data_IF_334591663064
#
_entry.id   IF_334591663064
#
_cell.length_a   1.000
_cell.length_b   1.000
_cell.length_c   1.000
_cell.angle_alpha   90.00
_cell.angle_beta   90.00
_cell.angle_gamma   90.00
#
_symmetry.space_group_name_H-M   'P 1'
#
loop_
_entity.id
_entity.type
_entity.pdbx_description
1 polymer ?
#
# COMPACT_ATOMS: atom_id res chain seq x y z
N UNK A 1 30.46 1.12 20.97
CA UNK A 1 30.63 1.31 19.59
C UNK A 1 29.32 0.45 18.72
N UNK A 2 28.24 0.91 19.05
CA UNK A 2 26.56 0.41 18.41
C UNK A 2 26.53 0.21 17.44
N UNK A 3 27.04 -1.47 17.06
CA UNK A 3 26.65 -1.67 15.97
C UNK A 3 25.12 -2.06 14.88
N UNK A 4 24.51 -0.69 14.57
CA UNK A 4 23.72 -0.47 13.94
C UNK A 4 23.70 -1.41 12.65
N UNK A 5 23.31 -2.96 13.18
CA UNK A 5 22.41 -3.50 11.77
C UNK A 5 21.68 -3.06 10.81
N UNK A 6 21.72 -1.82 10.15
CA UNK A 6 20.76 -1.52 9.18
C UNK A 6 19.95 -2.85 8.42
N UNK A 7 19.44 -4.15 9.35
CA UNK A 7 18.64 -4.74 8.63
C UNK A 7 17.95 -4.27 7.05
N UNK A 8 18.23 -4.77 5.69
CA UNK A 8 17.67 -4.26 4.91
C UNK A 8 15.98 -4.50 5.20
N UNK A 9 15.22 -3.60 5.23
CA UNK A 9 14.09 -3.86 6.08
C UNK A 9 13.37 -4.13 4.71
N UNK A 10 12.83 -5.33 4.52
CA UNK A 10 12.27 -6.18 3.56
C UNK A 10 11.64 -5.13 2.86
N UNK A 11 11.04 -4.91 1.55
CA UNK A 11 10.43 -3.97 0.99
C UNK A 11 9.03 -4.89 0.79
N UNK A 12 8.09 -4.81 1.28
CA UNK A 12 6.58 -5.23 1.18
C UNK A 12 6.36 -4.94 -0.42
N UNK A 13 6.61 -3.51 -1.09
CA UNK A 13 6.15 -3.49 -2.55
C UNK A 13 7.64 -3.08 -3.07
N UNK A 14 7.80 -3.07 -4.25
CA UNK A 14 8.77 -2.05 -5.26
C UNK A 14 8.49 -0.45 -4.99
N UNK A 15 9.32 -0.13 -5.41
CA UNK A 15 9.18 1.50 -5.37
C UNK A 15 9.35 1.65 -7.46
N UNK A 16 9.67 1.00 -7.97
CA UNK A 16 9.17 1.58 -9.40
C UNK A 16 7.75 1.10 -9.95
N UNK A 17 6.59 1.60 -9.01
CA UNK A 17 5.26 1.63 -9.41
C UNK A 17 5.15 2.92 -10.79
N UNK A 18 4.07 2.61 -11.64
CA UNK A 18 4.42 3.36 -12.95
C UNK A 18 2.75 3.85 -12.59
N UNK A 19 1.87 3.13 -11.76
CA UNK A 19 0.84 3.50 -11.62
C UNK A 19 -0.28 3.20 -10.99
N UNK A 20 -1.30 3.79 -10.26
CA UNK A 20 -2.37 2.70 -9.12
C UNK A 20 -3.35 3.01 -9.51
N UNK A 21 -4.37 1.80 -9.27
CA UNK A 21 -5.82 2.02 -9.13
C UNK A 21 -6.55 1.93 -8.17
N UNK A 22 -7.41 2.77 -7.72
CA UNK A 22 -8.09 2.66 -6.62
C UNK A 22 -9.28 2.46 -6.42
N UNK A 23 -10.02 1.40 -5.82
CA UNK A 23 -10.95 0.59 -6.30
C UNK A 23 -11.44 0.79 -4.34
N UNK A 24 -13.05 1.64 -4.63
CA UNK A 24 -13.78 1.49 -3.55
C UNK A 24 -14.77 0.51 -3.60
N UNK A 25 -14.79 -0.57 -2.55
CA UNK A 25 -15.59 -1.98 -2.45
C UNK A 25 -16.78 -1.64 -2.33
N UNK A 26 -17.40 -0.97 -1.77
CA UNK A 26 -19.00 -0.40 -1.56
C UNK A 26 -19.33 -0.09 -2.34
N UNK A 27 -18.70 1.16 -3.45
CA UNK A 27 -19.52 1.62 -4.22
C UNK A 27 -19.27 1.04 -5.75
N UNK A 28 -18.05 0.72 -5.83
CA UNK A 28 -17.58 0.06 -7.09
C UNK A 28 -16.36 1.27 -7.83
N UNK A 29 -16.80 2.39 -7.68
CA UNK A 29 -15.58 3.82 -7.68
C UNK A 29 -13.97 3.21 -8.22
N UNK A 30 -13.81 3.26 -8.95
CA UNK A 30 -12.35 3.47 -9.84
C UNK A 30 -11.92 4.59 -9.86
N UNK A 31 -10.75 4.77 -9.22
CA UNK A 31 -9.72 6.00 -9.45
C UNK A 31 -8.18 5.36 -10.20
N UNK A 32 -8.15 6.10 -11.38
CA UNK A 32 -6.50 6.18 -11.49
C UNK A 32 -5.50 7.04 -10.78
N UNK A 33 -4.43 7.08 -10.34
CA UNK A 33 -3.48 7.51 -10.12
C UNK A 33 -2.43 7.18 -11.02
N UNK A 34 -1.85 8.26 -11.85
CA UNK A 34 -0.52 8.48 -12.22
C UNK A 34 0.49 9.60 -11.78
N UNK A 35 0.09 10.58 -10.63
CA UNK A 35 0.90 11.77 -10.13
C UNK A 35 2.07 10.43 -9.37
N UNK A 36 3.43 10.87 -9.81
CA UNK A 36 4.35 10.15 -8.55
C UNK A 36 4.26 10.08 -7.22
N UNK A 37 4.33 11.78 -7.37
CA UNK A 37 3.93 12.00 -5.34
C UNK A 37 3.14 11.00 -4.47
N UNK A 38 1.49 10.85 -5.09
CA UNK A 38 1.10 10.06 -4.66
C UNK A 38 1.31 9.00 -4.41
N UNK A 39 1.45 8.28 -5.68
CA UNK A 39 2.32 6.82 -5.71
C UNK A 39 3.54 6.75 -4.88
N UNK A 40 4.19 7.58 -4.50
CA UNK A 40 5.51 7.41 -3.49
C UNK A 40 4.61 7.59 -2.14
N UNK A 41 3.93 7.82 -1.51
CA UNK A 41 3.31 8.08 -0.43
C UNK A 41 2.58 7.02 -0.12
N UNK A 42 1.60 5.95 -1.42
CA UNK A 42 1.44 4.70 -0.75
C UNK A 42 2.53 3.99 -0.25
N UNK A 43 3.43 4.00 -1.34
CA UNK A 43 4.38 2.90 -1.52
C UNK A 43 5.40 3.14 -0.34
N UNK A 44 5.79 4.49 0.30
CA UNK A 44 6.07 4.63 1.56
C UNK A 44 5.44 3.98 3.35
N UNK A 45 4.44 4.45 2.80
CA UNK A 45 3.43 4.19 3.88
C UNK A 45 2.95 2.27 3.97
N UNK A 46 3.26 1.71 2.68
CA UNK A 46 2.99 0.18 2.88
C UNK A 46 4.93 -0.65 3.16
N UNK A 47 5.77 0.44 2.77
CA UNK A 47 6.65 -0.25 2.95
C UNK A 47 7.36 0.24 4.57
N UNK A 48 7.15 1.30 5.19
CA UNK A 48 7.39 1.60 6.83
C UNK A 48 6.58 0.35 7.56
N UNK A 49 5.37 -0.60 7.36
CA UNK A 49 4.28 -0.71 7.63
C UNK A 49 5.08 -2.09 8.69
N UNK A 50 4.14 -2.59 9.70
CA UNK A 50 4.56 -4.14 10.23
C UNK A 50 3.49 -4.74 9.62
N UNK A 51 4.29 -6.28 10.43
CA UNK A 51 2.74 -7.07 10.10
C UNK A 51 2.25 -7.03 11.28
N UNK A 52 0.96 -7.31 11.46
CA UNK A 52 0.09 -8.08 12.69
C UNK A 52 -0.74 -8.88 12.23
N UNK A 53 -1.00 -10.18 13.11
CA UNK A 53 -2.26 -10.93 13.07
C UNK A 53 -3.64 -10.24 13.70
N UNK A 54 -4.71 -10.19 12.73
CA UNK A 54 -5.82 -9.12 12.84
C UNK A 54 -6.94 -10.24 11.88
N UNK A 55 -8.24 -10.42 12.52
CA UNK A 55 -9.39 -9.81 11.45
C UNK A 55 -9.42 -8.71 10.49
N UNK A 56 -9.66 -8.61 9.06
CA UNK A 56 -9.71 -7.61 8.23
C UNK A 56 -10.53 -7.64 6.89
N UNK A 57 -11.23 -7.01 7.25
CA UNK A 57 -12.27 -6.63 6.20
C UNK A 57 -11.81 -5.49 5.50
N UNK A 58 -11.51 -5.42 4.12
CA UNK A 58 -11.04 -4.46 3.17
C UNK A 58 -12.71 -3.73 3.26
N UNK A 59 -12.09 -2.73 2.84
CA UNK A 59 -13.41 -1.26 2.18
C UNK A 59 -12.39 -0.30 0.83
N UNK A 60 -11.40 -0.56 0.47
CA UNK A 60 -10.32 -0.08 -0.75
C UNK A 60 -9.80 -1.20 -0.85
N UNK A 61 -9.23 -1.41 -2.22
CA UNK A 61 -8.90 -2.15 -3.03
C UNK A 61 -7.84 -1.53 -4.32
N UNK A 62 -6.04 -1.75 -3.95
CA UNK A 62 -5.13 -1.07 -4.50
C UNK A 62 -4.67 -1.91 -5.61
N UNK A 63 -4.67 -1.54 -6.55
CA UNK A 63 -3.75 -2.16 -7.84
C UNK A 63 -2.65 -0.95 -8.16
N UNK A 64 -1.28 -2.06 -7.81
CA UNK A 64 -0.33 -1.32 -8.21
C UNK A 64 0.04 -1.85 -9.49
N UNK A 65 0.54 -0.97 -10.62
CA UNK A 65 1.45 -1.20 -11.93
C UNK A 65 2.55 -0.73 -11.85
N UNK A 66 3.45 -1.78 -12.03
CA UNK A 66 4.93 -1.69 -12.31
C UNK A 66 5.71 -1.17 -13.91
N UNK A 67 6.35 -0.82 -13.41
CA UNK A 67 7.08 -0.40 -14.94
C UNK A 67 6.89 -1.65 -16.40
N UNK A 68 7.40 -2.52 -15.59
CA UNK A 68 7.27 -3.99 -16.39
C UNK A 68 6.00 -4.63 -16.66
N UNK A 69 4.86 -4.37 -16.21
CA UNK A 69 3.29 -4.30 -16.15
C UNK A 69 2.91 -5.40 -15.00
N UNK A 70 3.68 -5.86 -14.38
CA UNK A 70 3.38 -6.60 -13.20
C UNK A 70 2.58 -5.76 -12.20
N UNK A 71 1.75 -6.95 -11.87
CA UNK A 71 0.55 -6.14 -11.00
C UNK A 71 0.33 -6.93 -9.76
N UNK A 72 0.33 -5.69 -8.50
CA UNK A 72 0.55 -6.29 -7.02
C UNK A 72 -1.10 -5.70 -6.46
N UNK A 73 -1.83 -6.45 -5.73
CA UNK A 73 -3.05 -6.08 -4.85
C UNK A 73 -2.75 -5.81 -3.92
N UNK A 74 -3.25 -4.82 -3.07
CA UNK A 74 -3.18 -4.80 -1.77
C UNK A 74 -4.54 -4.25 -1.45
N UNK A 75 -4.96 -5.29 -0.53
CA UNK A 75 -6.64 -4.60 0.35
C UNK A 75 -6.15 -3.70 1.28
N UNK A 76 -7.33 -2.46 1.68
CA UNK A 76 -7.10 -1.83 2.27
C UNK A 76 -8.43 -1.64 3.73
N UNK A 77 -8.40 -1.50 4.88
CA UNK A 77 -9.11 -0.95 5.34
C UNK A 77 -8.46 -0.31 6.43
N UNK A 78 -8.28 1.12 6.32
CA UNK A 78 -7.36 2.95 6.94
C UNK A 78 -6.42 2.45 7.22
N UNK A 79 -5.80 1.89 8.22
CA UNK A 79 -4.26 2.04 8.10
C UNK A 79 -3.79 0.70 8.41
N UNK A 80 -4.67 -0.55 8.26
CA UNK A 80 -4.53 -1.68 7.92
C UNK A 80 -4.68 -2.31 6.28
N UNK A 81 -3.75 -3.14 5.72
CA UNK A 81 -4.01 -3.53 4.84
C UNK A 81 -2.88 -4.80 4.68
N UNK A 82 -3.65 -5.92 3.68
CA UNK A 82 -3.19 -7.51 2.92
C UNK A 82 -2.59 -7.26 1.54
N UNK A 83 -1.64 -7.78 2.22
CA UNK A 83 -0.84 -8.45 0.52
C UNK A 83 -0.59 -9.71 0.61
N UNK A 84 -0.56 -10.64 -0.91
CA UNK A 84 -0.15 -12.34 -0.53
C UNK A 84 -0.84 -12.88 0.89
N UNK A 85 -2.01 -12.46 1.25
CA UNK A 85 -2.69 -13.11 2.35
C UNK A 85 -1.95 -12.81 3.90
N UNK A 86 -0.61 -12.20 4.20
CA UNK A 86 -0.03 -11.39 4.94
C UNK A 86 -0.67 -9.74 5.87
N UNK A 87 -1.21 -9.29 6.80
CA UNK A 87 -1.59 -8.69 7.00
C UNK A 87 -0.79 -7.76 7.49
N UNK A 88 -0.83 -6.48 7.51
CA UNK A 88 0.26 -5.28 8.41
C UNK A 88 -0.90 -4.01 8.43
N UNK A 89 -0.23 -3.36 9.62
CA UNK A 89 -0.62 -2.31 9.88
C UNK A 89 0.42 -1.20 9.91
N UNK A 90 0.04 0.46 9.47
CA UNK A 90 0.36 1.41 8.93
C UNK A 90 0.64 2.37 10.36
N UNK A 91 1.62 3.42 10.63
CA UNK A 91 1.23 4.24 11.65
C UNK A 91 0.38 5.58 10.83
N UNK A 92 0.44 5.26 9.39
CA UNK A 92 -0.72 6.51 9.00
C UNK A 92 -1.91 5.65 7.98
N UNK A 93 -2.50 6.41 7.66
CA UNK A 93 -3.76 5.56 6.76
C UNK A 93 -3.16 5.89 5.41
N UNK A 94 -3.20 4.38 4.74
CA UNK A 94 -2.57 4.17 3.80
C UNK A 94 -2.66 4.48 1.98
N UNK A 95 -4.35 4.66 2.07
CA UNK A 95 -4.77 5.98 1.05
C UNK A 95 -5.94 6.60 2.31
N UNK A 96 -6.46 7.82 1.87
CA UNK A 96 -7.02 8.67 2.46
C UNK A 96 -7.80 9.76 1.11
N UNK A 97 -8.88 9.49 0.88
CA UNK A 97 -9.32 10.29 0.05
C UNK A 97 -8.81 12.22 0.57
N UNK A 98 -8.18 12.40 -0.93
CA UNK A 98 -8.04 13.96 -1.03
C UNK A 98 -9.38 14.14 -1.54
N UNK A 99 -10.41 15.03 -0.71
CA UNK A 99 -11.33 15.93 -1.14
C UNK A 99 -11.67 16.68 -0.28
N UNK A 100 -11.06 18.15 -1.06
CA UNK A 100 -11.80 18.60 -0.87
C UNK A 100 -11.62 19.32 -2.83
#
# INVERSE_FOLDING_TARGET
MLMCMTGCQKHIVEANVREAYIEKLETNQIYKITCKEEINKIVYNVNSSKREFCIFIPDVKVVLIYRDNKKRIILINGNKFKIDGITYVSSDKIWEKQFN
#
